data_IF_556117540962
#
_entry.id   IF_556117540962
#
_cell.length_a   1.000
_cell.length_b   1.000
_cell.length_c   1.000
_cell.angle_alpha   90.00
_cell.angle_beta   90.00
_cell.angle_gamma   90.00
#
_symmetry.space_group_name_H-M   'P 1'
#
loop_
_entity.id
_entity.type
_entity.pdbx_description
1 polymer ?
#
# COMPACT_ATOMS: atom_id res chain seq x y z
N UNK A 1 10.54 2.28 -0.62
CA UNK A 1 9.63 2.04 -1.62
C UNK A 1 10.25 3.03 -2.99
N UNK A 2 10.06 2.28 -3.77
CA UNK A 2 10.03 2.77 -5.49
C UNK A 2 10.12 4.18 -5.87
N UNK A 3 9.50 4.77 -5.59
CA UNK A 3 8.90 6.24 -5.31
C UNK A 3 10.19 7.34 -5.00
N UNK A 4 11.09 6.65 -3.83
CA UNK A 4 11.71 6.89 -3.52
C UNK A 4 13.77 6.82 -4.47
N UNK A 5 13.15 5.74 -5.12
CA UNK A 5 14.18 5.45 -6.21
C UNK A 5 15.14 6.57 -7.18
N UNK A 6 16.38 6.59 -7.53
CA UNK A 6 16.75 7.50 -8.58
C UNK A 6 15.95 6.78 -9.87
N UNK A 7 15.03 7.46 -10.81
CA UNK A 7 14.63 6.87 -12.12
C UNK A 7 15.01 7.25 -13.00
N UNK A 8 16.39 7.77 -12.83
CA UNK A 8 17.12 7.48 -14.22
C UNK A 8 18.76 6.67 -14.21
N UNK A 9 18.29 5.37 -13.08
CA UNK A 9 18.83 4.52 -12.90
C UNK A 9 18.54 3.16 -11.79
N UNK A 10 17.24 2.98 -12.41
CA UNK A 10 16.26 2.24 -11.16
C UNK A 10 16.62 0.83 -11.38
N UNK A 11 17.39 0.29 -12.51
CA UNK A 11 18.26 -1.06 -12.25
C UNK A 11 19.29 -1.19 -10.90
N UNK A 12 20.02 -0.16 -11.07
CA UNK A 12 20.84 -0.03 -9.73
C UNK A 12 20.15 -0.21 -8.43
N UNK A 13 19.44 0.68 -8.45
CA UNK A 13 18.17 0.82 -7.21
C UNK A 13 17.47 -0.25 -6.64
N UNK A 14 17.24 -0.80 -7.77
CA UNK A 14 16.06 -2.45 -7.35
C UNK A 14 17.41 -3.49 -7.21
N UNK A 15 18.79 -3.15 -7.71
CA UNK A 15 19.93 -4.59 -7.44
C UNK A 15 19.70 -4.57 -5.48
N UNK A 16 20.22 -2.96 -5.36
CA UNK A 16 20.26 -2.71 -3.96
C UNK A 16 19.20 -3.13 -2.98
N UNK A 17 18.02 -2.85 -3.08
CA UNK A 17 17.06 -3.71 -2.61
C UNK A 17 16.80 -5.17 -2.46
N UNK A 18 17.01 -5.68 -3.97
CA UNK A 18 17.31 -7.11 -3.92
C UNK A 18 18.50 -7.59 -2.68
N UNK A 19 19.45 -6.77 -2.15
CA UNK A 19 20.29 -7.28 -1.52
C UNK A 19 19.79 -6.90 -0.12
N UNK A 20 19.34 -6.01 0.03
CA UNK A 20 18.87 -5.75 1.39
C UNK A 20 17.73 -6.68 2.49
N UNK A 21 17.58 -6.24 3.47
CA UNK A 21 16.86 -7.18 4.57
C UNK A 21 15.24 -6.65 4.31
N UNK A 22 15.15 -5.74 3.30
CA UNK A 22 13.65 -5.58 3.06
C UNK A 22 12.50 -6.40 2.72
N UNK A 23 11.43 -6.94 3.11
CA UNK A 23 10.77 -8.06 2.50
C UNK A 23 10.13 -7.99 1.19
N UNK A 24 9.45 -6.57 0.71
CA UNK A 24 8.73 -6.76 -0.03
C UNK A 24 9.38 -5.23 -0.70
N UNK A 25 8.83 -5.30 -2.35
CA UNK A 25 9.02 -3.83 -3.18
C UNK A 25 7.62 -3.23 -3.41
N UNK A 26 7.75 -2.27 -2.22
CA UNK A 26 6.68 -1.34 -2.75
C UNK A 26 6.36 0.08 -3.46
N UNK A 27 5.21 -0.30 -4.31
CA UNK A 27 4.83 0.70 -5.66
C UNK A 27 3.99 1.88 -5.39
N UNK A 28 3.98 2.77 -6.17
CA UNK A 28 3.14 3.78 -5.60
C UNK A 28 2.54 4.25 -7.28
N UNK A 29 1.67 4.12 -7.53
CA UNK A 29 1.46 4.43 -8.59
C UNK A 29 0.13 5.48 -8.82
N UNK A 30 0.62 6.63 -9.56
CA UNK A 30 -0.32 8.02 -9.43
C UNK A 30 -0.96 8.35 -10.39
N UNK A 31 -2.01 8.66 -10.85
CA UNK A 31 -2.52 9.00 -11.78
C UNK A 31 -2.87 10.80 -12.38
N UNK A 32 -2.44 10.99 -11.51
CA UNK A 32 -2.71 12.66 -11.33
C UNK A 32 -4.40 13.11 -11.56
N UNK A 33 -5.13 12.85 -11.24
CA UNK A 33 -6.42 12.77 -10.80
C UNK A 33 -7.02 12.35 -9.41
N UNK A 34 -6.58 11.21 -8.62
CA UNK A 34 -7.07 10.80 -7.50
C UNK A 34 -5.73 11.71 -6.23
N UNK A 35 -4.77 11.47 -6.91
CA UNK A 35 -3.51 12.81 -6.25
C UNK A 35 -3.13 13.56 -7.34
N UNK A 36 -2.49 14.82 -6.66
CA UNK A 36 -1.77 15.60 -8.20
C UNK A 36 -0.64 15.55 -8.24
N UNK A 37 0.00 13.96 -9.12
CA UNK A 37 1.06 13.59 -9.47
C UNK A 37 0.77 12.26 -10.06
N UNK A 38 1.56 12.10 -11.08
CA UNK A 38 1.82 11.02 -11.63
C UNK A 38 3.11 10.55 -11.78
N UNK A 39 3.47 9.11 -11.19
CA UNK A 39 4.44 8.74 -10.72
C UNK A 39 4.80 7.82 -11.79
N UNK A 40 4.56 6.25 -12.00
CA UNK A 40 4.99 5.38 -12.47
C UNK A 40 4.39 4.35 -13.43
N UNK A 41 4.30 4.22 -14.89
CA UNK A 41 3.30 3.16 -15.24
C UNK A 41 3.34 1.93 -16.18
N UNK A 42 2.77 1.08 -16.05
CA UNK A 42 2.77 -0.11 -16.27
C UNK A 42 3.82 -0.59 -17.86
N UNK A 43 4.41 0.37 -18.88
CA UNK A 43 5.59 0.07 -19.36
C UNK A 43 6.97 -0.01 -18.37
N UNK A 44 7.28 0.65 -17.46
CA UNK A 44 8.49 0.65 -16.85
C UNK A 44 7.92 -0.25 -15.57
N UNK A 45 6.88 -0.70 -14.92
CA UNK A 45 6.53 -1.75 -14.14
C UNK A 45 6.78 -2.72 -14.61
N UNK A 46 7.28 -3.33 -15.53
CA UNK A 46 7.37 -4.47 -16.58
C UNK A 46 8.99 -4.68 -16.25
N UNK A 47 9.54 -3.76 -16.44
CA UNK A 47 11.03 -3.80 -16.23
C UNK A 47 11.15 -4.42 -14.82
N UNK A 48 10.90 -3.37 -14.01
CA UNK A 48 10.43 -3.19 -12.14
C UNK A 48 10.52 -4.67 -11.64
N UNK A 49 9.18 -4.95 -12.33
CA UNK A 49 8.72 -6.34 -11.79
C UNK A 49 10.09 -7.82 -12.26
N UNK A 50 10.85 -7.66 -13.87
CA UNK A 50 11.70 -8.62 -14.22
C UNK A 50 12.77 -8.25 -13.46
N UNK A 51 13.32 -7.21 -12.82
CA UNK A 51 14.39 -7.21 -11.76
C UNK A 51 14.27 -7.59 -10.54
N UNK A 52 13.25 -7.10 -10.21
CA UNK A 52 12.69 -7.55 -8.31
C UNK A 52 12.70 -8.90 -7.83
N UNK A 53 13.83 -9.33 -7.13
CA UNK A 53 13.47 -10.23 -6.35
C UNK A 53 12.40 -10.48 -4.89
N UNK A 54 12.45 -9.22 -5.06
CA UNK A 54 11.46 -9.29 -3.91
C UNK A 54 10.01 -9.31 -4.23
N UNK A 55 8.91 -10.27 -3.29
CA UNK A 55 7.46 -9.82 -3.65
C UNK A 55 7.14 -8.25 -4.08
N UNK A 56 5.95 -8.07 -4.88
CA UNK A 56 5.61 -6.94 -5.19
C UNK A 56 4.54 -6.08 -3.96
N UNK A 57 4.78 -5.55 -3.39
CA UNK A 57 3.13 -4.91 -2.83
C UNK A 57 3.14 -3.46 -4.03
N UNK A 58 1.86 -3.39 -4.55
CA UNK A 58 1.34 -2.54 -5.56
C UNK A 58 -0.05 -1.12 -4.82
N UNK A 59 0.74 0.01 -4.26
CA UNK A 59 -0.42 0.96 -3.84
C UNK A 59 -0.64 1.67 -5.21
N UNK A 60 -2.11 1.61 -5.05
CA UNK A 60 -2.54 2.59 -6.15
C UNK A 60 -3.44 3.63 -6.04
N UNK A 61 -2.71 4.91 -5.82
CA UNK A 61 -3.43 6.21 -6.27
C UNK A 61 -4.30 6.95 -6.89
N UNK A 62 -5.03 5.50 -7.40
CA UNK A 62 -5.44 6.28 -8.99
C UNK A 62 -7.46 6.16 -8.76
N UNK A 63 -8.08 6.67 -9.88
CA UNK A 63 -9.45 6.33 -9.63
C UNK A 63 -9.53 5.17 -10.47
N UNK A 64 -11.10 4.86 -9.83
CA UNK A 64 -11.29 3.60 -10.78
C UNK A 64 -10.38 2.27 -10.38
N UNK A 65 -9.66 1.78 -9.78
CA UNK A 65 -8.44 0.92 -9.81
C UNK A 65 -8.94 -0.55 -10.04
N UNK A 66 -10.47 -0.86 -10.04
CA UNK A 66 -10.92 -1.88 -10.79
C UNK A 66 -10.51 -2.42 -12.03
N UNK A 67 -10.31 -0.96 -12.67
CA UNK A 67 -9.65 -1.59 -14.40
C UNK A 67 -8.36 -1.74 -14.60
N UNK A 68 -7.08 -1.54 -13.59
CA UNK A 68 -5.99 -2.03 -13.42
C UNK A 68 -5.81 -3.75 -13.13
N UNK A 69 -7.02 -4.04 -12.89
CA UNK A 69 -6.82 -5.25 -11.78
C UNK A 69 -5.53 -6.53 -12.44
N UNK A 70 -5.88 -6.55 -13.82
CA UNK A 70 -5.42 -7.42 -14.87
C UNK A 70 -3.86 -6.74 -14.89
N UNK A 71 -3.84 -5.87 -15.61
CA UNK A 71 -2.24 -5.03 -15.74
C UNK A 71 -1.62 -5.77 -14.35
N UNK A 72 -2.07 -4.86 -12.88
CA UNK A 72 -1.25 -5.17 -11.71
C UNK A 72 -1.14 -6.88 -11.72
N UNK A 73 -2.16 -7.86 -12.24
CA UNK A 73 -1.74 -9.53 -11.51
C UNK A 73 -0.27 -9.89 -12.99
N UNK A 74 -0.06 -9.27 -14.08
CA UNK A 74 0.55 -9.59 -15.50
C UNK A 74 1.93 -9.24 -14.82
N UNK A 75 2.54 -7.93 -13.57
CA UNK A 75 3.38 -7.93 -13.10
C UNK A 75 4.00 -9.06 -11.78
N UNK A 76 3.32 -9.91 -12.05
CA UNK A 76 3.68 -10.97 -10.65
C UNK A 76 3.09 -10.26 -9.36
N UNK A 77 2.09 -9.78 -9.19
CA UNK A 77 1.84 -8.75 -8.09
C UNK A 77 1.61 -9.86 -7.03
N UNK A 78 2.03 -9.49 -5.71
CA UNK A 78 1.99 -10.45 -4.19
C UNK A 78 0.29 -9.80 -3.71
N UNK A 79 0.73 -8.46 -3.54
CA UNK A 79 -0.12 -7.35 -2.79
C UNK A 79 -0.73 -6.32 -4.06
N UNK A 80 -2.54 -6.43 -3.66
CA UNK A 80 -2.32 -4.77 -4.80
C UNK A 80 -3.50 -3.87 -3.50
N UNK A 81 -3.46 -2.84 -3.10
CA UNK A 81 -3.69 -1.88 -2.28
C UNK A 81 -4.15 -1.38 -3.28
N UNK A 82 -5.71 -0.58 -2.68
CA UNK A 82 -6.62 0.10 -3.67
C UNK A 82 -6.97 1.10 -1.96
N UNK A 83 -7.41 2.50 -2.37
CA UNK A 83 -7.74 2.92 -1.55
C UNK A 83 -9.71 2.61 -1.67
N UNK A 84 -9.86 3.19 -0.53
CA UNK A 84 -11.36 3.12 0.05
C UNK A 84 -12.09 4.39 -0.61
N UNK A 85 -11.40 5.30 -0.72
CA UNK A 85 -11.85 6.20 -1.38
C UNK A 85 -12.42 6.26 -3.10
N UNK A 86 -11.53 5.58 -3.60
CA UNK A 86 -11.23 5.53 -4.79
C UNK A 86 -12.12 4.17 -5.59
N UNK A 87 -12.73 3.55 -4.39
CA UNK A 87 -13.86 2.55 -4.77
C UNK A 87 -15.49 3.00 -4.77
N UNK A 88 -16.33 2.68 -5.55
CA UNK A 88 -17.52 3.07 -5.36
C UNK A 88 -18.34 1.60 -4.91
N UNK A 89 -17.31 0.22 -5.30
CA UNK A 89 -17.97 -0.91 -4.64
C UNK A 89 -16.65 -1.24 -4.19
N UNK A 90 -16.12 -1.19 -2.55
CA UNK A 90 -15.33 -1.65 -2.77
C UNK A 90 -15.08 -2.95 -2.17
N UNK A 91 -16.18 -3.39 -1.72
CA UNK A 91 -16.29 -5.33 -1.54
C UNK A 91 -15.83 -5.93 -3.02
N UNK A 92 -16.83 -5.63 -4.06
CA UNK A 92 -16.58 -5.95 -5.75
C UNK A 92 -14.74 -6.02 -5.83
N UNK A 93 -14.59 -5.08 -5.39
CA UNK A 93 -13.12 -4.47 -5.77
C UNK A 93 -11.97 -5.59 -5.15
N UNK A 94 -12.43 -5.82 -3.83
CA UNK A 94 -11.56 -6.73 -3.27
C UNK A 94 -11.94 -8.22 -3.91
N UNK A 95 -12.98 -8.60 -4.41
CA UNK A 95 -13.30 -9.77 -4.96
C UNK A 95 -12.47 -9.49 -5.76
N UNK A 96 -12.60 -9.52 -6.52
CA UNK A 96 -12.32 -9.04 -7.95
C UNK A 96 -10.32 -9.13 -8.11
N UNK A 97 -9.74 -8.29 -6.81
CA UNK A 97 -8.37 -8.80 -6.80
C UNK A 97 -8.02 -10.15 -6.04
N UNK A 98 -8.98 -10.54 -5.48
CA UNK A 98 -8.71 -11.89 -4.92
C UNK A 98 -9.06 -13.13 -6.13
N UNK A 99 -10.26 -12.99 -6.70
CA UNK A 99 -10.24 -13.73 -7.48
C UNK A 99 -9.11 -13.84 -8.79
N UNK A 100 -8.25 -12.87 -9.20
CA UNK A 100 -7.31 -12.89 -9.88
C UNK A 100 -6.08 -12.87 -9.20
N UNK A 101 -6.06 -13.91 -7.94
CA UNK A 101 -5.04 -14.06 -7.34
C UNK A 101 -4.47 -13.66 -6.79
N UNK A 102 -4.47 -12.67 -6.49
CA UNK A 102 -3.42 -11.22 -5.55
C UNK A 102 -3.96 -11.24 -4.01
N UNK A 103 -3.28 -10.96 -3.18
CA UNK A 103 -3.80 -10.33 -1.88
C UNK A 103 -4.00 -9.04 -2.31
N UNK A 104 -5.65 -8.80 -1.30
CA UNK A 104 -6.01 -7.58 -1.46
C UNK A 104 -6.18 -6.99 0.02
N UNK A 105 -5.47 -5.58 -0.56
CA UNK A 105 -5.57 -4.72 0.70
C UNK A 105 -6.33 -3.58 0.15
N UNK A 106 -6.31 -2.62 1.20
CA UNK A 106 -7.40 -1.36 1.16
C UNK A 106 -6.54 -0.53 1.94
N UNK A 107 -6.35 0.70 1.62
CA UNK A 107 -5.81 1.77 2.06
C UNK A 107 -6.48 3.11 2.68
N UNK A 108 -6.81 3.71 3.15
CA UNK A 108 -6.65 4.48 4.43
C UNK A 108 -5.87 6.04 4.21
N UNK A 109 -6.77 6.99 3.53
CA UNK A 109 -6.32 8.01 3.72
C UNK A 109 -6.37 8.94 5.10
N UNK A 110 -5.43 9.59 5.51
CA UNK A 110 -5.57 10.52 6.76
C UNK A 110 -6.75 10.62 7.61
N UNK A 111 -7.59 11.54 6.63
CA UNK A 111 -9.00 11.65 7.37
C UNK A 111 -9.91 10.58 6.98
N UNK A 112 -9.61 9.38 6.89
CA UNK A 112 -10.79 8.42 6.68
C UNK A 112 -10.95 7.74 8.12
N UNK A 113 -12.06 7.62 8.88
CA UNK A 113 -11.92 6.62 9.86
C UNK A 113 -11.63 5.40 9.53
N UNK A 114 -10.84 4.27 10.75
CA UNK A 114 -10.94 2.97 10.41
C UNK A 114 -12.15 2.41 11.00
N UNK A 115 -13.25 2.69 11.27
CA UNK A 115 -14.50 2.45 11.66
C UNK A 115 -15.49 2.16 9.77
N UNK A 116 -14.77 3.02 9.10
CA UNK A 116 -14.85 2.35 7.75
C UNK A 116 -14.80 0.85 7.35
N UNK A 117 -13.82 0.48 7.91
CA UNK A 117 -13.63 -0.77 7.81
C UNK A 117 -14.36 -1.91 8.08
N UNK A 118 -15.38 -1.39 8.99
CA UNK A 118 -16.07 -2.69 9.86
C UNK A 118 -16.89 -3.72 9.31
N UNK A 119 -17.40 -3.61 7.98
CA UNK A 119 -18.05 -4.56 7.19
C UNK A 119 -17.24 -5.16 6.48
N UNK A 120 -15.94 -4.95 6.50
CA UNK A 120 -15.29 -5.61 5.00
C UNK A 120 -14.07 -6.11 5.85
N UNK A 121 -13.59 -6.05 7.08
CA UNK A 121 -12.57 -6.29 7.69
C UNK A 121 -11.92 -7.51 7.51
N UNK A 122 -12.80 -8.67 7.74
CA UNK A 122 -12.72 -10.02 7.26
C UNK A 122 -12.26 -10.10 5.94
N UNK A 123 -12.60 -9.46 5.39
CA UNK A 123 -12.35 -10.21 3.75
C UNK A 123 -10.80 -9.39 3.45
N UNK A 124 -10.27 -8.56 3.33
CA UNK A 124 -9.43 -8.13 3.30
C UNK A 124 -7.98 -8.36 3.92
N UNK A 125 -6.89 -8.57 3.23
CA UNK A 125 -6.06 -9.31 3.72
C UNK A 125 -4.56 -8.29 4.24
N UNK A 126 -5.06 -6.83 3.86
CA UNK A 126 -4.01 -5.85 4.88
C UNK A 126 -4.98 -4.47 4.66
N UNK A 127 -4.94 -4.21 5.96
CA UNK A 127 -5.23 -1.93 5.67
C UNK A 127 -3.53 -1.86 5.58
N UNK A 128 -3.62 -0.62 4.34
CA UNK A 128 -2.47 0.06 4.72
C UNK A 128 -3.19 1.43 5.00
N UNK A 129 -2.63 2.06 6.24
CA UNK A 129 -2.74 3.22 6.48
C UNK A 129 -1.84 4.54 6.29
N UNK A 130 -2.14 5.79 5.45
CA UNK A 130 -1.38 6.48 5.51
C UNK A 130 -0.90 7.56 6.50
N UNK A 131 0.43 7.88 6.73
CA UNK A 131 0.38 8.80 7.55
C UNK A 131 1.57 9.88 7.04
N UNK A 132 1.30 10.29 5.78
CA UNK A 132 0.74 11.46 5.24
C UNK A 132 -0.14 11.28 4.20
N UNK A 133 -0.16 12.99 3.28
CA UNK A 133 -0.98 12.79 1.99
C UNK A 133 -0.80 12.33 1.13
N UNK A 134 -1.38 11.28 0.64
CA UNK A 134 -0.61 10.27 -1.02
C UNK A 134 -0.40 11.95 -1.89
N UNK A 135 0.46 11.41 -2.66
CA UNK A 135 1.16 12.09 -4.16
C UNK A 135 2.31 12.62 -4.06
N UNK A 136 3.20 12.46 -2.82
CA UNK A 136 4.55 12.89 -3.10
C UNK A 136 5.41 11.78 -1.53
N UNK A 137 6.57 12.13 -1.47
CA UNK A 137 7.41 11.16 -0.90
C UNK A 137 7.86 12.85 -0.43
N UNK A 138 8.68 12.38 0.88
CA UNK A 138 9.68 12.84 1.70
C UNK A 138 8.65 14.11 2.84
N UNK A 139 7.04 13.62 3.07
CA UNK A 139 6.42 14.19 4.03
C UNK A 139 6.94 14.21 5.44
N UNK A 140 6.09 14.90 6.36
CA UNK A 140 6.23 14.61 7.80
C UNK A 140 5.02 13.80 8.11
N UNK A 141 5.34 12.85 9.22
CA UNK A 141 4.64 11.48 9.79
C UNK A 141 3.36 13.01 10.34
N UNK A 142 2.28 11.93 9.88
CA UNK A 142 0.69 12.46 10.97
C UNK A 142 1.12 11.80 12.29
N UNK A 143 0.99 12.18 13.54
CA UNK A 143 1.20 11.39 14.79
C UNK A 143 -0.31 11.18 14.96
N UNK A 144 -1.99 11.13 14.71
CA UNK A 144 -2.53 10.85 14.42
C UNK A 144 -2.54 9.51 13.99
N UNK A 145 -1.78 8.94 13.04
CA UNK A 145 -1.59 7.81 12.72
C UNK A 145 -1.44 6.46 13.37
N UNK A 146 -0.87 6.87 14.73
CA UNK A 146 -0.42 6.03 16.04
C UNK A 146 -1.82 5.68 16.91
N UNK A 147 -2.61 6.48 16.58
CA UNK A 147 -4.27 6.26 17.12
C UNK A 147 -5.05 5.29 16.30
N UNK A 148 -4.66 5.57 14.99
CA UNK A 148 -5.55 5.10 13.78
C UNK A 148 -4.89 3.36 13.52
N UNK A 149 -3.72 3.08 13.97
CA UNK A 149 -3.11 1.91 13.58
C UNK A 149 -3.51 1.07 15.31
N UNK A 150 -3.83 1.92 16.41
CA UNK A 150 -4.15 1.02 17.76
C UNK A 150 -5.64 0.81 17.77
N UNK A 151 -6.74 1.84 16.80
CA UNK A 151 -8.03 1.14 17.00
C UNK A 151 -8.46 0.31 15.65
N UNK A 152 -7.35 0.26 14.27
CA UNK A 152 -7.30 -0.92 13.73
C UNK A 152 -6.94 -1.98 14.14
N UNK A 153 -6.18 -2.10 15.22
CA UNK A 153 -5.50 -3.54 15.95
C UNK A 153 -6.63 -4.35 16.76
N UNK A 154 -7.12 -3.41 17.11
CA UNK A 154 -8.44 -3.54 17.89
C UNK A 154 -9.70 -4.01 17.14
N UNK A 155 -9.83 -3.46 15.77
CA UNK A 155 -10.88 -3.86 15.17
C UNK A 155 -10.78 -5.38 14.57
N UNK A 156 -9.44 -5.43 14.17
CA UNK A 156 -9.03 -7.13 13.18
C UNK A 156 -9.03 -8.02 14.65
N UNK A 157 -8.54 -8.00 15.78
CA UNK A 157 -8.06 -8.29 17.26
C UNK A 157 -10.15 -9.30 17.16
N UNK A 158 -11.04 -7.92 17.58
CA UNK A 158 -12.12 -8.30 17.60
C UNK A 158 -13.18 -8.91 16.41
N UNK A 159 -12.46 -8.55 15.60
CA UNK A 159 -13.20 -9.03 14.30
C UNK A 159 -12.83 -10.82 13.85
N UNK A 160 -11.59 -11.10 14.50
CA UNK A 160 -11.42 -12.33 14.49
C UNK A 160 -10.22 -12.71 12.60
N UNK A 161 -10.05 -11.18 12.31
CA UNK A 161 -9.78 -10.83 11.03
C UNK A 161 -7.83 -10.99 11.22
N UNK A 162 -7.37 -11.75 9.75
CA UNK A 162 -5.95 -12.00 10.08
C UNK A 162 -4.87 -11.14 9.06
N UNK A 163 -6.16 -9.60 9.04
CA UNK A 163 -5.39 -8.42 7.71
C UNK A 163 -3.99 -8.02 8.60
N UNK A 164 -3.05 -7.59 7.88
CA UNK A 164 -1.77 -7.23 8.21
C UNK A 164 -2.38 -5.60 8.15
N UNK A 165 -1.56 -4.63 9.45
CA UNK A 165 -1.39 -3.20 9.06
C UNK A 165 -0.31 -2.77 8.77
N UNK A 166 -0.11 -2.21 7.54
CA UNK A 166 0.75 -0.93 6.85
C UNK A 166 0.73 0.21 7.17
N UNK A 167 1.84 0.63 7.49
CA UNK A 167 1.36 2.30 7.28
C UNK A 167 2.39 2.53 6.33
N UNK A 168 2.18 3.61 5.32
CA UNK A 168 2.92 4.18 4.40
C UNK A 168 3.22 5.87 5.00
N UNK A 169 4.34 6.85 4.71
CA UNK A 169 4.87 8.06 4.54
C UNK A 169 5.12 8.84 6.06
N UNK A 170 6.44 8.90 5.91
CA UNK A 170 7.48 9.32 6.51
C UNK A 170 7.74 8.67 8.26
N UNK A 171 8.26 8.06 7.72
CA UNK A 171 8.39 6.58 8.57
C UNK A 171 9.89 6.59 8.70
N UNK A 172 10.60 6.67 9.95
CA UNK A 172 12.11 6.50 10.06
C UNK A 172 12.57 5.83 11.54
N UNK A 173 13.49 5.83 11.86
CA UNK A 173 13.87 4.80 13.13
C UNK A 173 13.13 4.93 14.14
N UNK A 174 12.37 6.51 14.58
CA UNK A 174 11.45 7.04 15.87
C UNK A 174 10.07 6.98 15.58
N UNK A 175 9.44 7.35 14.26
CA UNK A 175 8.20 6.78 14.35
C UNK A 175 7.73 5.56 13.79
N UNK A 176 8.76 4.66 13.18
CA UNK A 176 8.79 3.25 12.65
C UNK A 176 8.68 2.38 14.49
N UNK A 177 9.33 2.74 15.11
CA UNK A 177 9.67 1.89 16.57
C UNK A 177 8.12 2.64 17.31
N UNK A 178 7.55 3.61 17.06
CA UNK A 178 5.83 3.78 17.66
C UNK A 178 5.27 2.93 16.99
N UNK A 179 5.22 2.73 15.71
CA UNK A 179 4.04 2.20 14.57
C UNK A 179 4.13 0.80 15.30
N UNK A 180 5.02 0.15 15.18
CA UNK A 180 5.24 -1.27 15.54
C UNK A 180 4.93 -1.38 16.88
N UNK A 181 4.87 -0.37 18.14
CA UNK A 181 4.76 -1.03 19.30
C UNK A 181 3.22 -0.31 19.33
N UNK A 182 2.21 0.51 18.41
CA UNK A 182 1.32 0.46 17.98
C UNK A 182 0.87 -0.34 17.60
N UNK A 183 0.97 -1.43 16.74
CA UNK A 183 0.64 -2.50 16.03
C UNK A 183 0.74 -2.87 14.78
N UNK A 184 1.33 -2.05 14.20
CA UNK A 184 1.92 -1.85 12.97
C UNK A 184 2.91 -3.20 12.57
N UNK A 185 2.48 -4.06 11.60
CA UNK A 185 2.81 -5.27 10.59
C UNK A 185 4.02 -4.79 9.17
N UNK A 186 4.24 -3.66 8.95
CA UNK A 186 4.38 -3.71 7.85
C UNK A 186 5.08 -1.95 7.63
N UNK A 187 6.16 -1.60 7.64
CA UNK A 187 6.39 -0.35 7.58
C UNK A 187 6.85 0.26 6.06
N UNK A 188 6.61 1.54 5.70
CA UNK A 188 6.94 2.06 3.81
C UNK A 188 7.57 2.72 4.38
#
# INVERSE_FOLDING_TARGET
>A
SLLSANFANLKEDIEKINHSDADWLHIDIMDGVFVPNISVGFPVLKYVAELSEKPLDVHLMIVQPEKFIREVKELGTMMMNVHYEACTHLHRVVQQIKDAGMRAGVTLNPSTPVSMLTDIISDVDMVLLMSVNPGFGGQKFIPHTLTKVRELRELIDRSGSQALIEVDGGVNLETGSQLVEAGADVLV
#
